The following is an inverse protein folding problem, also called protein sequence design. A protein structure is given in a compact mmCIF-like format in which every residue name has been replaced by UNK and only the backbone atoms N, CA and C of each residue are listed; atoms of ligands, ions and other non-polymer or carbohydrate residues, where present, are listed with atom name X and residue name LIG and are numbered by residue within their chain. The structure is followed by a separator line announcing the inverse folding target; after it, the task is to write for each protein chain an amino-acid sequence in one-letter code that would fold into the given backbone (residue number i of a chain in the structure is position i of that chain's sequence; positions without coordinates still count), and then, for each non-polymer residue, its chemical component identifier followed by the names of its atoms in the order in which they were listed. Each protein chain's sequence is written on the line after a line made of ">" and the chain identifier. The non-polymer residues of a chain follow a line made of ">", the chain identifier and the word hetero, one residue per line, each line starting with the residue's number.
data_IF_315655060507
#
_entry.id   IF_315655060507
#
_cell.length_a   1.000
_cell.length_b   1.000
_cell.length_c   1.000
_cell.angle_alpha   90.00
_cell.angle_beta   90.00
_cell.angle_gamma   90.00
#
_symmetry.space_group_name_H-M   'P 1'
#
loop_
_entity.id
_entity.type
_entity.pdbx_description
1 polymer ?
#
# COMPACT_ATOMS: atom_id res chain seq x y z
N UNK A 1 -12.43 24.32 79.73
CA UNK A 1 -13.28 24.52 79.02
C UNK A 1 -12.14 24.76 77.47
N UNK A 2 -12.49 23.69 76.97
CA UNK A 2 -11.56 23.78 75.76
C UNK A 2 -12.17 24.69 74.88
N UNK A 3 -12.01 26.04 73.70
CA UNK A 3 -12.89 26.42 72.80
C UNK A 3 -11.80 25.70 71.25
N UNK A 4 -13.16 24.72 70.47
CA UNK A 4 -12.83 24.30 69.78
C UNK A 4 -13.24 25.22 68.49
N UNK A 5 -12.32 26.15 67.86
CA UNK A 5 -12.09 26.61 66.84
C UNK A 5 -12.54 26.21 65.45
N UNK A 6 -13.47 25.77 64.73
CA UNK A 6 -14.01 25.49 63.82
C UNK A 6 -13.44 26.25 62.13
N UNK A 7 -12.43 26.05 61.78
CA UNK A 7 -12.09 27.14 59.96
C UNK A 7 -12.76 26.20 59.42
N UNK A 8 -13.90 26.90 59.08
CA UNK A 8 -14.50 26.49 57.70
C UNK A 8 -13.35 27.14 56.63
N UNK A 9 -12.72 26.19 56.03
CA UNK A 9 -12.18 26.07 54.24
C UNK A 9 -13.00 26.23 53.30
N UNK A 10 -14.04 27.67 53.04
CA UNK A 10 -14.52 28.04 51.87
C UNK A 10 -13.65 27.85 50.63
N UNK A 11 -13.71 26.61 50.00
CA UNK A 11 -13.47 26.02 48.71
C UNK A 11 -13.88 27.40 47.76
N UNK A 12 -13.64 28.56 47.43
CA UNK A 12 -13.74 29.19 46.21
C UNK A 12 -13.59 27.77 45.42
N UNK A 13 -14.89 27.52 44.14
CA UNK A 13 -15.56 26.67 42.97
C UNK A 13 -14.64 27.89 41.99
N UNK A 14 -13.56 27.54 41.49
CA UNK A 14 -13.00 28.39 40.50
C UNK A 14 -13.73 28.18 39.31
N UNK A 15 -14.94 28.86 38.58
CA UNK A 15 -15.48 28.33 37.55
C UNK A 15 -15.11 28.26 36.36
N UNK A 16 -15.91 27.05 36.00
CA UNK A 16 -14.57 25.87 35.14
C UNK A 16 -14.23 27.31 33.87
N UNK A 17 -12.75 27.53 33.36
CA UNK A 17 -12.67 28.18 32.59
C UNK A 17 -13.62 27.92 31.21
N UNK A 18 -14.24 28.95 30.65
CA UNK A 18 -14.64 28.34 29.35
C UNK A 18 -13.80 28.63 28.33
N UNK A 19 -13.58 27.12 27.70
CA UNK A 19 -12.98 26.62 26.52
C UNK A 19 -13.64 27.95 25.56
N UNK A 20 -12.84 28.06 24.99
CA UNK A 20 -13.70 29.23 23.64
C UNK A 20 -13.16 28.43 22.42
N UNK A 21 -13.74 27.59 21.83
CA UNK A 21 -13.54 27.00 20.75
C UNK A 21 -13.11 27.33 19.64
N UNK A 22 -12.23 27.43 19.13
CA UNK A 22 -11.40 27.97 17.62
C UNK A 22 -12.41 26.92 16.90
N UNK A 23 -13.28 27.74 16.10
CA UNK A 23 -13.40 26.91 14.56
C UNK A 23 -13.58 27.84 13.27
N UNK A 24 -12.73 28.43 13.05
CA UNK A 24 -11.81 29.05 11.87
C UNK A 24 -11.45 28.06 10.92
N UNK A 25 -11.16 26.94 11.19
CA UNK A 25 -11.02 25.67 9.90
C UNK A 25 -12.64 25.70 9.41
N UNK A 26 -13.52 25.21 10.40
CA UNK A 26 -14.94 24.79 9.42
C UNK A 26 -15.01 26.11 8.41
N UNK A 27 -15.11 27.19 8.77
CA UNK A 27 -15.39 28.45 7.83
C UNK A 27 -14.37 28.58 6.20
N UNK A 28 -12.88 28.33 6.97
CA UNK A 28 -12.16 28.35 5.72
C UNK A 28 -12.17 27.04 5.11
N UNK A 29 -12.12 26.03 5.32
CA UNK A 29 -12.53 24.85 4.60
C UNK A 29 -13.65 24.97 4.09
N UNK A 30 -14.75 25.58 4.31
CA UNK A 30 -16.15 25.33 3.68
C UNK A 30 -16.05 26.56 2.34
N UNK A 31 -15.08 27.66 2.31
CA UNK A 31 -15.01 28.64 1.17
C UNK A 31 -14.13 28.05 0.49
N UNK A 32 -13.13 27.18 0.94
CA UNK A 32 -12.11 26.80 -0.07
C UNK A 32 -12.98 25.51 -0.89
N UNK A 33 -14.22 24.59 -0.15
CA UNK A 33 -14.43 23.35 -0.73
C UNK A 33 -16.31 24.34 -1.79
N UNK A 34 -16.06 25.34 -1.51
CA UNK A 34 -17.47 26.37 -2.13
C UNK A 34 -16.73 26.35 -3.37
N UNK A 35 -15.99 27.28 -3.23
CA UNK A 35 -14.98 27.71 -4.61
C UNK A 35 -14.40 26.81 -5.50
N UNK A 36 -13.94 25.83 -4.38
CA UNK A 36 -13.28 24.22 -5.76
C UNK A 36 -14.85 23.68 -6.62
N UNK A 37 -16.11 23.85 -6.21
CA UNK A 37 -17.29 23.28 -6.53
C UNK A 37 -17.55 24.08 -7.48
N UNK A 38 -17.92 25.30 -7.61
CA UNK A 38 -18.06 26.70 -8.18
C UNK A 38 -17.23 26.55 -9.22
N UNK A 39 -16.15 26.56 -9.24
CA UNK A 39 -15.02 27.23 -10.44
C UNK A 39 -14.66 25.55 -11.23
N UNK A 40 -15.25 24.42 -10.65
CA UNK A 40 -15.05 22.98 -11.54
C UNK A 40 -15.92 22.65 -12.35
N UNK A 41 -15.14 22.84 -13.90
CA UNK A 41 -15.58 21.91 -15.10
C UNK A 41 -16.09 20.56 -14.50
N UNK A 42 -17.14 20.03 -14.49
CA UNK A 42 -17.34 18.78 -14.41
C UNK A 42 -18.00 18.17 -15.74
N UNK A 43 -17.56 16.72 -16.00
CA UNK A 43 -17.36 15.93 -16.98
C UNK A 43 -16.86 14.53 -17.07
N UNK A 44 -16.97 13.98 -18.18
CA UNK A 44 -15.99 12.97 -18.30
C UNK A 44 -15.23 12.82 -19.05
N UNK A 45 -14.76 14.05 -19.18
CA UNK A 45 -13.42 14.35 -20.33
C UNK A 45 -11.99 14.85 -19.39
N UNK A 46 -11.21 14.72 -20.37
CA UNK A 46 -10.44 15.78 -19.96
C UNK A 46 -10.13 17.22 -19.51
N UNK A 47 -9.99 17.02 -18.34
CA UNK A 47 -9.67 18.83 -18.05
C UNK A 47 -11.03 19.56 -17.18
N UNK A 48 -11.66 17.94 -16.86
CA UNK A 48 -12.71 17.91 -16.18
C UNK A 48 -12.45 17.30 -14.63
N UNK A 49 -13.82 17.40 -13.80
CA UNK A 49 -13.50 16.72 -12.46
C UNK A 49 -14.94 15.53 -12.95
N UNK A 50 -14.89 14.55 -12.35
CA UNK A 50 -15.95 13.58 -12.36
C UNK A 50 -17.16 13.63 -11.85
N UNK A 51 -18.50 13.99 -11.97
CA UNK A 51 -19.36 14.05 -11.55
C UNK A 51 -19.59 13.40 -9.78
N UNK A 52 -19.09 11.80 -9.77
CA UNK A 52 -19.74 11.45 -8.67
C UNK A 52 -18.62 12.15 -7.74
N UNK A 53 -17.50 12.40 -8.01
CA UNK A 53 -16.37 13.51 -6.80
C UNK A 53 -17.02 14.62 -6.86
N UNK A 54 -17.49 15.26 -7.61
CA UNK A 54 -18.40 16.80 -7.48
C UNK A 54 -19.57 16.44 -6.45
N UNK A 55 -20.42 15.27 -6.65
CA UNK A 55 -21.24 15.34 -5.56
C UNK A 55 -20.78 14.34 -4.54
N UNK A 56 -20.17 14.01 -4.29
CA UNK A 56 -19.04 13.83 -3.27
C UNK A 56 -18.73 14.72 -2.31
N UNK A 57 -17.85 15.51 -3.07
CA UNK A 57 -17.50 17.00 -2.48
C UNK A 57 -18.52 17.88 -2.18
N UNK A 58 -19.92 18.14 -2.88
CA UNK A 58 -21.42 18.96 -2.54
C UNK A 58 -21.62 18.55 -1.05
N UNK A 59 -21.76 16.95 -0.94
CA UNK A 59 -22.20 16.61 0.27
C UNK A 59 -21.13 16.96 1.51
N UNK A 60 -19.89 16.32 1.45
CA UNK A 60 -19.23 17.24 2.43
C UNK A 60 -19.23 18.54 3.08
N UNK A 61 -19.24 19.60 1.68
CA UNK A 61 -20.39 20.73 1.94
C UNK A 61 -21.47 20.93 3.00
N UNK A 62 -22.12 19.97 2.46
CA UNK A 62 -23.02 20.44 3.41
C UNK A 62 -23.13 19.80 5.09
N UNK A 63 -22.23 18.80 4.84
CA UNK A 63 -21.52 18.40 6.44
C UNK A 63 -20.83 19.11 6.91
N UNK A 64 -20.15 19.98 6.36
CA UNK A 64 -19.29 20.93 7.43
C UNK A 64 -19.73 22.11 7.58
N UNK A 65 -21.25 22.56 6.81
CA UNK A 65 -21.55 23.77 7.16
C UNK A 65 -22.98 23.22 8.30
N UNK A 66 -23.18 21.61 8.44
CA UNK A 66 -24.15 21.87 9.82
C UNK A 66 -23.03 21.75 10.89
N UNK A 67 -21.86 21.16 10.72
CA UNK A 67 -20.57 20.96 11.85
C UNK A 67 -20.50 22.99 12.11
N UNK A 68 -20.24 24.06 11.23
CA UNK A 68 -20.27 25.47 11.62
C UNK A 68 -21.50 25.23 12.30
N UNK A 69 -22.41 24.97 11.83
CA UNK A 69 -24.23 26.02 12.12
C UNK A 69 -23.92 25.30 13.96
N UNK A 70 -23.43 24.08 13.89
CA UNK A 70 -23.52 23.30 15.45
C UNK A 70 -22.43 24.04 16.33
N UNK A 71 -21.32 24.29 15.74
CA UNK A 71 -20.17 25.00 16.39
C UNK A 71 -21.18 26.85 17.01
N UNK A 72 -21.48 27.30 16.03
CA UNK A 72 -22.07 28.17 16.29
C UNK A 72 -23.48 28.57 17.73
N UNK A 73 -23.77 27.62 17.59
CA UNK A 73 -25.13 27.17 18.35
C UNK A 73 -24.37 26.58 19.44
N UNK A 74 -22.87 26.72 19.77
CA UNK A 74 -23.04 26.11 21.39
C UNK A 74 -22.75 24.71 21.31
N UNK A 75 -23.27 24.08 19.86
CA UNK A 75 -23.66 22.56 20.45
C UNK A 75 -22.17 21.35 20.19
N UNK A 76 -21.89 22.09 19.95
CA UNK A 76 -20.12 21.71 19.57
C UNK A 76 -19.50 22.27 21.44
N UNK A 77 -19.44 21.11 22.09
CA UNK A 77 -18.15 21.45 23.44
C UNK A 77 -16.85 21.14 23.34
N UNK A 78 -16.26 20.22 22.80
CA UNK A 78 -14.58 19.88 22.70
C UNK A 78 -14.25 19.86 21.35
N UNK A 79 -13.14 20.40 21.20
CA UNK A 79 -11.68 20.25 20.48
C UNK A 79 -11.77 19.52 19.63
N UNK A 80 -11.98 18.35 19.87
CA UNK A 80 -11.78 16.99 18.78
C UNK A 80 -12.92 16.79 17.91
N UNK A 81 -14.32 17.63 18.36
CA UNK A 81 -15.68 17.41 17.75
C UNK A 81 -15.56 18.15 16.56
N UNK A 82 -14.66 19.78 16.53
CA UNK A 82 -14.48 20.21 15.68
C UNK A 82 -13.19 20.38 14.19
N UNK A 83 -12.61 19.17 14.77
CA UNK A 83 -11.40 18.82 14.68
C UNK A 83 -11.65 17.58 13.70
N UNK A 84 -12.68 16.62 13.76
CA UNK A 84 -13.31 15.73 12.78
C UNK A 84 -13.64 16.54 12.02
N UNK A 85 -14.63 17.50 12.04
CA UNK A 85 -15.02 17.95 10.59
C UNK A 85 -13.83 18.62 9.71
N UNK A 86 -12.84 18.90 10.54
CA UNK A 86 -11.39 19.82 9.58
C UNK A 86 -11.26 18.42 9.27
N UNK A 87 -11.19 17.19 9.52
CA UNK A 87 -10.49 16.23 8.96
C UNK A 87 -10.95 15.75 8.03
N UNK A 88 -12.20 15.47 7.99
CA UNK A 88 -13.28 15.08 7.20
C UNK A 88 -13.18 16.29 5.69
N UNK A 89 -13.11 17.58 6.23
CA UNK A 89 -13.11 18.36 4.68
C UNK A 89 -12.15 18.48 4.30
N UNK A 90 -10.85 18.21 4.80
CA UNK A 90 -9.59 17.81 4.36
C UNK A 90 -9.11 16.53 3.45
N UNK A 91 -9.86 15.71 4.04
CA UNK A 91 -9.95 14.31 2.89
C UNK A 91 -10.79 14.56 1.50
N UNK A 92 -11.96 15.44 1.58
CA UNK A 92 -12.99 15.90 0.53
C UNK A 92 -12.18 16.54 -0.12
N UNK A 93 -11.37 17.53 0.19
CA UNK A 93 -10.56 18.14 -0.75
C UNK A 93 -9.41 17.52 -1.71
N UNK A 94 -8.93 16.89 -0.78
CA UNK A 94 -7.70 15.92 -1.31
C UNK A 94 -7.83 15.27 -2.49
N UNK A 95 -9.08 14.51 -1.53
CA UNK A 95 -10.07 13.49 -3.08
C UNK A 95 -10.82 13.98 -4.24
N UNK A 96 -11.26 15.50 -4.16
CA UNK A 96 -11.56 15.83 -4.85
C UNK A 96 -10.50 16.90 -6.12
N UNK A 97 -9.44 17.24 -5.85
CA UNK A 97 -8.19 17.73 -6.40
C UNK A 97 -7.42 16.49 -7.32
N UNK A 98 -7.61 15.39 -6.36
CA UNK A 98 -6.54 14.12 -6.56
C UNK A 98 -7.75 13.47 -8.15
N UNK A 99 -8.91 13.75 -8.11
CA UNK A 99 -9.72 13.32 -9.29
C UNK A 99 -10.02 13.90 -10.56
N UNK A 100 -9.24 15.42 -10.64
CA UNK A 100 -9.03 15.59 -12.10
C UNK A 100 -8.28 15.20 -12.94
N UNK A 101 -9.37 14.90 -14.41
CA UNK A 101 -8.77 13.99 -15.24
C UNK A 101 -7.89 14.31 -15.93
N UNK A 102 -6.69 13.93 -16.30
CA UNK A 102 -5.79 14.85 -17.33
C UNK A 102 -5.55 13.12 -17.92
N UNK A 103 -5.62 13.23 -19.06
CA UNK A 103 -4.47 11.99 -20.13
C UNK A 103 -2.87 12.61 -20.17
N UNK A 104 -2.31 11.67 -19.51
CA UNK A 104 -0.81 11.91 -19.72
C UNK A 104 -0.57 11.45 -20.24
N UNK A 105 0.60 11.90 -21.09
CA UNK A 105 0.88 11.83 -22.48
C UNK A 105 2.14 10.95 -22.07
N UNK A 106 2.70 9.80 -22.92
CA UNK A 106 3.69 8.76 -22.96
C UNK A 106 5.12 9.66 -22.52
N UNK A 107 6.09 8.93 -21.48
CA UNK A 107 7.02 9.73 -21.28
C UNK A 107 6.96 10.78 -20.03
N UNK A 108 5.81 11.05 -19.87
CA UNK A 108 5.43 12.00 -18.71
C UNK A 108 5.85 11.39 -17.29
N UNK A 109 6.80 12.22 -16.28
CA UNK A 109 7.11 11.23 -15.10
C UNK A 109 5.30 11.36 -14.51
N UNK A 110 5.54 10.06 -14.06
CA UNK A 110 4.32 9.90 -13.20
C UNK A 110 4.07 8.97 -11.88
N UNK A 111 3.23 8.79 -10.94
CA UNK A 111 3.31 7.79 -10.22
C UNK A 111 2.03 6.75 -10.53
N UNK A 112 1.70 4.96 -10.73
CA UNK A 112 1.06 4.81 -10.93
C UNK A 112 0.53 4.17 -9.65
N UNK A 113 -0.78 4.27 -9.89
CA UNK A 113 -1.84 3.95 -8.88
C UNK A 113 -2.61 2.57 -9.77
N UNK A 114 -2.85 1.62 -8.74
CA UNK A 114 -3.73 0.55 -9.65
C UNK A 114 -4.97 0.15 -8.51
N UNK A 115 -6.27 0.16 -8.80
CA UNK A 115 -7.02 -0.68 -8.21
C UNK A 115 -7.60 -1.68 -8.19
N UNK A 116 -6.50 -2.21 -7.29
CA UNK A 116 -6.61 -4.27 -7.33
C UNK A 116 -8.34 -4.29 -6.41
N UNK A 117 -8.64 -3.68 -5.84
CA UNK A 117 -9.80 -4.11 -4.53
C UNK A 117 -11.23 -4.11 -5.43
N UNK A 118 -12.00 -5.24 -5.20
CA UNK A 118 -13.34 -5.22 -6.21
C UNK A 118 -12.71 -6.10 -7.63
N UNK A 119 -11.38 -6.92 -7.70
CA UNK A 119 -11.02 -7.02 -8.72
C UNK A 119 -10.69 -6.10 -9.88
N UNK A 120 -10.74 -4.73 -9.87
CA UNK A 120 -10.72 -3.59 -10.87
C UNK A 120 -9.43 -3.11 -11.69
N UNK A 121 -8.83 -3.89 -11.06
CA UNK A 121 -6.91 -3.83 -11.84
C UNK A 121 -5.60 -4.44 -10.79
N UNK A 122 -5.00 -4.75 -11.84
CA UNK A 122 -3.55 -5.50 -11.85
C UNK A 122 -2.51 -5.35 -12.70
N UNK A 123 -1.89 -5.04 -12.30
CA UNK A 123 -0.25 -5.33 -13.17
C UNK A 123 0.14 -6.93 -13.65
N UNK A 124 -0.36 -7.01 -14.87
CA UNK A 124 0.42 -8.55 -15.12
C UNK A 124 1.16 -8.63 -15.81
N UNK A 125 2.78 -9.53 -15.30
CA UNK A 125 3.85 -9.10 -15.33
C UNK A 125 3.69 -10.79 -17.01
N UNK A 126 2.96 -11.68 -16.57
CA UNK A 126 3.00 -12.49 -17.88
C UNK A 126 3.17 -13.82 -17.31
N UNK A 127 3.59 -15.18 -17.74
CA UNK A 127 4.29 -16.45 -17.55
C UNK A 127 5.81 -16.34 -17.50
N UNK A 128 6.36 -17.03 -16.71
CA UNK A 128 7.75 -17.23 -16.88
C UNK A 128 8.37 -18.05 -15.95
N UNK A 129 9.04 -19.08 -16.03
CA UNK A 129 9.43 -20.06 -15.27
C UNK A 129 10.70 -19.67 -14.11
N UNK A 130 11.30 -18.29 -15.03
CA UNK A 130 12.33 -17.47 -13.92
C UNK A 130 11.81 -16.77 -13.28
N UNK A 131 10.12 -16.18 -13.12
CA UNK A 131 9.80 -15.73 -11.59
C UNK A 131 9.59 -16.48 -10.67
N UNK A 132 9.20 -17.58 -10.87
CA UNK A 132 9.52 -18.86 -10.05
C UNK A 132 10.92 -18.78 -8.17
N UNK A 133 11.55 -17.81 -9.20
CA UNK A 133 13.33 -18.24 -8.93
C UNK A 133 13.30 -19.16 -9.12
N UNK A 134 14.41 -19.54 -7.94
CA UNK A 134 15.42 -20.96 -7.89
C UNK A 134 15.59 -21.11 -6.03
N UNK A 135 16.76 -22.14 -6.07
CA UNK A 135 17.24 -22.22 -4.49
C UNK A 135 17.67 -20.62 -4.05
N UNK A 136 17.80 -19.71 -4.55
CA UNK A 136 18.49 -18.74 -4.61
C UNK A 136 17.79 -17.77 -5.14
N UNK A 137 17.00 -16.51 -4.31
CA UNK A 137 16.54 -15.51 -5.59
C UNK A 137 16.34 -14.45 -4.81
N UNK A 138 16.02 -13.09 -5.04
CA UNK A 138 15.61 -11.57 -4.31
C UNK A 138 14.51 -11.12 -4.85
N UNK A 139 13.64 -10.67 -4.78
CA UNK A 139 12.21 -10.29 -4.83
C UNK A 139 12.53 -8.56 -4.11
N UNK A 140 12.79 -7.44 -5.19
CA UNK A 140 13.04 -5.97 -4.85
C UNK A 140 11.60 -5.15 -5.46
N UNK A 141 10.89 -4.69 -4.51
CA UNK A 141 9.59 -4.09 -5.14
C UNK A 141 10.03 -2.31 -4.36
N UNK A 142 9.45 -1.64 -4.72
CA UNK A 142 9.00 -0.41 -4.21
C UNK A 142 7.47 0.32 -4.29
N UNK A 143 6.96 0.37 -3.61
CA UNK A 143 5.53 0.22 -3.35
C UNK A 143 4.92 1.68 -2.61
N UNK A 144 4.12 2.03 -2.82
CA UNK A 144 3.31 3.33 -1.83
C UNK A 144 1.77 2.78 -1.78
N UNK A 145 1.17 2.81 -0.20
CA UNK A 145 -0.29 2.76 -0.04
C UNK A 145 -0.94 3.75 1.03
N UNK A 146 -2.36 4.07 0.77
CA UNK A 146 -2.91 4.98 1.60
C UNK A 146 -3.76 4.24 2.99
N UNK A 147 -4.48 4.16 3.29
CA UNK A 147 -5.28 3.76 4.37
C UNK A 147 -6.51 3.39 3.83
N UNK A 148 -6.80 1.91 4.35
CA UNK A 148 -7.73 1.29 3.44
C UNK A 148 -7.28 0.63 2.32
N UNK A 149 -6.23 0.24 1.94
CA UNK A 149 -5.43 -0.54 0.81
C UNK A 149 -5.83 -1.88 0.52
N UNK A 150 -6.12 -2.49 1.15
CA UNK A 150 -6.92 -3.32 1.35
C UNK A 150 -7.93 -3.87 2.48
N UNK A 151 -9.42 -4.72 1.76
CA UNK A 151 -10.66 -4.72 2.38
C UNK A 151 -10.76 -5.70 4.01
N UNK A 152 -9.60 -6.82 3.99
CA UNK A 152 -9.79 -8.27 4.25
C UNK A 152 -8.59 -8.29 4.90
N UNK A 153 -8.83 -9.25 6.01
CA UNK A 153 -7.28 -9.66 7.16
C UNK A 153 -6.10 -9.64 6.44
N UNK A 154 -6.14 -10.29 5.46
CA UNK A 154 -5.34 -10.59 3.99
C UNK A 154 -5.19 -9.92 2.65
N UNK A 155 -4.44 -9.26 2.32
CA UNK A 155 -4.07 -8.54 1.29
C UNK A 155 -2.46 -8.23 0.43
N UNK A 156 -2.34 -9.09 -0.77
CA UNK A 156 -1.88 -9.76 -1.68
C UNK A 156 -1.39 -9.18 -2.35
N UNK A 157 0.38 -8.38 -2.64
CA UNK A 157 0.17 -7.14 -3.10
C UNK A 157 1.45 -8.11 -4.30
N UNK A 158 2.15 -9.24 -4.31
CA UNK A 158 2.81 -9.74 -5.27
C UNK A 158 2.80 -11.02 -5.05
N UNK A 159 2.61 -11.79 -6.24
CA UNK A 159 2.68 -13.04 -6.21
C UNK A 159 3.09 -13.72 -7.80
N UNK A 160 3.94 -15.11 -7.27
CA UNK A 160 3.47 -16.25 -8.14
C UNK A 160 2.61 -17.56 -7.48
N UNK A 161 2.63 -17.60 -6.23
CA UNK A 161 2.03 -18.38 -5.48
C UNK A 161 0.82 -19.36 -5.93
N UNK A 162 0.82 -20.42 -5.87
CA UNK A 162 -0.21 -21.11 -6.28
C UNK A 162 -0.61 -22.20 -5.16
N UNK A 163 -2.04 -22.32 -4.99
CA UNK A 163 -2.71 -22.76 -4.20
C UNK A 163 -3.66 -23.64 -5.16
N UNK A 164 -3.68 -24.22 -5.46
CA UNK A 164 -4.06 -25.31 -6.79
C UNK A 164 -5.44 -25.94 -5.90
N UNK A 165 -5.57 -25.69 -4.65
CA UNK A 165 -6.82 -26.67 -4.02
C UNK A 165 -6.95 -27.68 -3.68
N UNK A 166 -5.83 -28.30 -4.26
CA UNK A 166 -5.24 -29.82 -4.15
C UNK A 166 -4.30 -29.93 -2.81
N UNK A 167 -4.11 -29.14 -2.12
CA UNK A 167 -2.87 -28.98 -1.17
C UNK A 167 -0.97 -28.61 -1.64
N UNK A 168 -0.52 -28.90 -3.12
CA UNK A 168 0.41 -28.45 -3.24
C UNK A 168 0.88 -27.14 -3.88
N UNK A 169 1.54 -26.60 -2.41
CA UNK A 169 1.96 -24.94 -2.37
C UNK A 169 3.56 -24.74 -2.97
N UNK A 170 3.19 -23.88 -4.08
CA UNK A 170 4.18 -23.86 -5.02
C UNK A 170 4.75 -21.98 -5.27
N UNK A 171 5.78 -21.75 -5.49
CA UNK A 171 6.04 -20.26 -5.68
C UNK A 171 6.25 -19.88 -4.43
N UNK A 172 6.08 -18.24 -4.65
CA UNK A 172 6.31 -17.53 -3.88
C UNK A 172 5.04 -16.34 -3.66
N UNK A 173 4.82 -15.43 -2.50
CA UNK A 173 4.01 -14.68 -2.04
C UNK A 173 4.24 -13.36 -1.28
N UNK A 174 3.82 -12.11 -1.31
CA UNK A 174 4.37 -10.75 -0.19
C UNK A 174 3.12 -10.23 0.01
N UNK A 175 2.60 -10.42 0.99
CA UNK A 175 1.38 -9.90 1.51
C UNK A 175 1.14 -9.18 2.97
N UNK A 176 0.03 -8.60 2.54
CA UNK A 176 -0.55 -8.17 4.09
C UNK A 176 -0.97 -9.29 5.09
N UNK A 177 -1.31 -9.57 6.16
CA UNK A 177 -1.85 -10.30 6.89
C UNK A 177 -2.46 -9.49 8.40
N UNK A 178 -3.11 -9.09 8.35
CA UNK A 178 -4.03 -7.81 9.93
C UNK A 178 -2.51 -6.68 9.26
N UNK A 179 -1.64 -6.81 10.48
CA UNK A 179 -1.01 -5.25 10.39
C UNK A 179 0.54 -5.93 10.17
N UNK A 180 0.65 -7.15 9.75
CA UNK A 180 1.63 -7.81 9.50
C UNK A 180 2.32 -7.90 8.13
N UNK A 181 3.20 -7.45 7.41
CA UNK A 181 4.30 -7.84 6.12
C UNK A 181 4.47 -9.18 6.59
N UNK A 182 4.45 -10.07 5.46
CA UNK A 182 4.85 -10.92 4.97
C UNK A 182 5.24 -11.90 4.23
N UNK A 183 5.97 -12.70 3.97
CA UNK A 183 6.34 -13.46 2.64
C UNK A 183 6.15 -14.92 2.71
N UNK A 184 5.28 -15.88 2.02
CA UNK A 184 4.92 -17.26 2.02
C UNK A 184 5.83 -17.64 1.20
N UNK A 185 6.46 -19.00 1.38
CA UNK A 185 6.86 -19.71 0.11
C UNK A 185 6.53 -21.06 0.25
N UNK A 186 5.97 -21.39 -1.01
CA UNK A 186 5.79 -23.25 -0.98
C UNK A 186 7.12 -24.00 -0.93
N UNK A 187 7.02 -24.71 -0.22
CA UNK A 187 7.98 -26.30 0.40
C UNK A 187 7.59 -26.88 0.33
N UNK A 188 8.64 -27.93 -0.11
CA UNK A 188 8.71 -29.44 0.03
C UNK A 188 7.71 -30.04 -1.00
N UNK A 189 7.97 -31.69 -1.02
CA UNK A 189 6.94 -32.46 -1.96
C UNK A 189 5.46 -32.72 -1.37
N UNK A 190 5.20 -32.48 0.09
CA UNK A 190 3.57 -32.47 0.89
C UNK A 190 2.80 -31.78 0.51
N UNK A 191 1.82 -32.18 0.63
CA UNK A 191 0.63 -30.76 0.49
C UNK A 191 0.53 -29.94 1.52
N UNK A 192 0.42 -28.70 1.25
CA UNK A 192 0.08 -27.97 2.14
C UNK A 192 1.27 -26.61 3.18
N UNK A 193 2.40 -27.12 2.94
CA UNK A 193 3.61 -26.81 3.69
C UNK A 193 3.90 -25.61 2.73
N UNK A 194 4.37 -24.73 3.65
CA UNK A 194 4.61 -23.46 3.78
C UNK A 194 6.02 -23.13 4.35
N UNK A 195 6.87 -22.47 3.63
CA UNK A 195 7.69 -21.68 5.44
C UNK A 195 7.19 -19.60 4.85
N UNK A 196 6.23 -19.70 6.00
CA UNK A 196 5.42 -18.39 6.25
C UNK A 196 6.02 -17.53 7.25
N UNK A 197 6.16 -16.25 7.15
CA UNK A 197 6.95 -15.37 8.32
C UNK A 197 6.46 -13.81 8.03
N UNK A 198 5.83 -13.36 8.92
CA UNK A 198 5.57 -11.96 9.14
C UNK A 198 6.23 -11.40 10.37
N UNK A 199 6.26 -10.10 10.11
CA UNK A 199 5.85 -9.05 11.29
C UNK A 199 5.38 -7.80 11.45
N UNK A 200 5.07 -7.12 12.36
CA UNK A 200 4.33 -6.03 12.54
C UNK A 200 5.04 -4.98 11.48
N UNK A 201 3.93 -4.16 10.63
CA UNK A 201 4.27 -3.43 9.98
C UNK A 201 4.63 -2.19 10.66
N UNK A 202 5.10 -1.15 10.41
CA UNK A 202 5.29 0.18 10.65
C UNK A 202 4.09 0.71 9.66
N UNK A 203 2.64 1.60 9.83
CA UNK A 203 1.81 2.11 9.33
C UNK A 203 2.43 3.36 8.42
N UNK A 204 3.39 3.58 7.33
CA UNK A 204 3.89 4.68 6.27
C UNK A 204 3.16 4.68 5.58
N UNK A 205 1.52 5.44 5.80
CA UNK A 205 0.72 5.65 4.86
C UNK A 205 0.47 7.05 3.62
N UNK A 206 0.86 6.56 2.83
CA UNK A 206 1.19 8.18 1.75
C UNK A 206 2.77 7.75 1.41
N UNK A 207 3.71 7.07 1.85
CA UNK A 207 5.41 7.19 1.48
C UNK A 207 5.75 6.37 0.56
N UNK A 208 7.02 5.91 0.28
CA UNK A 208 7.83 5.12 -0.71
C UNK A 208 8.08 4.36 0.35
N UNK A 209 8.07 2.67 0.34
CA UNK A 209 8.31 2.11 0.60
C UNK A 209 9.19 0.92 -0.14
N UNK A 210 10.98 0.81 0.10
CA UNK A 210 11.33 0.07 -0.28
C UNK A 210 11.22 -1.86 0.37
N UNK A 211 10.77 -2.62 -0.50
CA UNK A 211 10.38 -3.82 0.21
C UNK A 211 11.36 -5.20 -0.31
N UNK A 212 12.01 -5.72 0.15
CA UNK A 212 12.91 -6.54 -0.06
C UNK A 212 12.38 -8.16 0.52
N UNK A 213 12.41 -9.14 -0.07
CA UNK A 213 12.69 -10.22 0.13
C UNK A 213 13.65 -11.47 -0.21
N UNK A 214 14.52 -11.77 0.43
CA UNK A 214 16.06 -12.57 0.03
C UNK A 214 15.13 -14.12 0.34
N UNK A 215 15.79 -14.52 -0.64
CA UNK A 215 15.27 -16.25 -0.16
C UNK A 215 17.07 -16.81 -0.61
N UNK A 216 17.59 -17.85 0.13
CA UNK A 216 18.81 -18.45 0.06
C UNK A 216 18.49 -19.65 0.73
N UNK A 217 18.15 -20.01 -0.24
CA UNK A 217 17.78 -22.54 0.28
C UNK A 217 18.82 -23.04 0.63
N UNK A 218 20.90 -22.27 0.43
CA UNK A 218 21.61 -22.51 0.41
C UNK A 218 22.26 -22.59 1.98
N UNK A 219 21.92 -21.93 2.85
CA UNK A 219 21.99 -21.35 3.61
C UNK A 219 21.78 -22.26 4.90
N UNK A 220 22.54 -22.26 5.98
CA UNK A 220 22.09 -23.07 7.73
C UNK A 220 21.43 -22.52 8.32
N UNK A 221 20.94 -21.30 8.67
CA UNK A 221 19.98 -20.52 8.99
C UNK A 221 19.58 -18.99 8.38
N UNK A 222 18.32 -18.58 8.47
CA UNK A 222 18.22 -17.42 7.82
C UNK A 222 17.63 -17.54 6.75
N UNK A 223 17.12 -18.47 6.50
CA UNK A 223 17.16 -19.01 4.42
C UNK A 223 16.56 -17.74 4.21
N UNK A 224 14.99 -16.73 4.72
CA UNK A 224 14.13 -16.52 4.66
C UNK A 224 14.67 -14.50 5.08
N UNK A 225 15.17 -14.10 4.21
CA UNK A 225 15.08 -12.51 5.04
C UNK A 225 13.87 -11.33 4.35
N UNK A 226 13.25 -10.54 5.19
CA UNK A 226 12.91 -9.43 4.45
C UNK A 226 13.26 -8.27 5.30
N UNK A 227 13.71 -7.27 4.17
CA UNK A 227 14.20 -5.74 4.55
C UNK A 227 13.35 -4.62 4.22
N UNK A 228 12.83 -3.95 5.10
CA UNK A 228 12.21 -2.51 4.70
C UNK A 228 13.21 -1.14 4.74
N UNK A 229 13.06 -0.75 3.52
CA UNK A 229 13.97 0.67 3.56
C UNK A 229 15.75 0.38 4.14
N UNK A 230 16.15 -0.78 3.24
CA UNK A 230 17.78 -0.97 3.14
C UNK A 230 17.68 -1.85 5.12
N UNK A 231 16.70 -1.72 5.91
CA UNK A 231 16.95 -2.31 6.99
C UNK A 231 16.40 -3.44 7.39
N UNK A 232 17.29 -4.84 7.63
CA UNK A 232 16.55 -6.09 8.00
C UNK A 232 15.07 -5.96 9.38
N UNK A 233 14.31 -6.10 8.21
CA UNK A 233 12.50 -6.29 9.12
C UNK A 233 12.41 -7.39 10.27
N UNK A 234 12.60 -8.32 8.95
CA UNK A 234 12.84 -10.17 10.33
C UNK A 234 13.97 -10.88 9.31
N UNK A 235 13.76 -12.44 9.90
CA UNK A 235 14.56 -13.41 9.02
C UNK A 235 13.89 -14.50 9.84
N UNK A 236 13.94 -15.69 8.65
CA UNK A 236 13.64 -16.93 9.43
C UNK A 236 14.17 -17.77 9.04
N UNK A 237 14.18 -18.92 9.87
CA UNK A 237 14.92 -20.45 9.71
C UNK A 237 14.03 -21.43 9.35
N UNK A 238 14.47 -21.96 8.11
CA UNK A 238 13.54 -23.22 7.67
C UNK A 238 13.80 -24.45 8.36
N UNK A 239 13.50 -24.34 9.72
CA UNK A 239 13.86 -25.38 11.15
C UNK A 239 12.85 -26.64 10.47
N UNK A 240 13.76 -27.51 10.80
CA UNK A 240 13.58 -29.12 10.31
C UNK A 240 12.49 -29.87 11.92
N UNK A 241 12.40 -28.93 12.83
CA UNK A 241 11.82 -29.55 13.74
C UNK A 241 10.03 -28.92 13.34
N UNK A 242 9.82 -27.56 13.09
CA UNK A 242 8.65 -27.19 12.49
C UNK A 242 7.90 -28.14 11.52
N UNK A 243 9.16 -28.59 10.81
CA UNK A 243 8.44 -29.77 9.18
C UNK A 243 8.29 -31.32 9.55
N UNK A 244 8.22 -31.29 10.93
CA UNK A 244 8.16 -32.97 10.72
C UNK A 244 9.80 -33.70 10.78
N UNK A 245 10.61 -32.83 10.34
CA UNK A 245 12.26 -33.60 10.83
C UNK A 245 12.57 -33.56 9.42
N UNK A 246 12.09 -33.27 8.67
CA UNK A 246 12.05 -32.91 6.74
C UNK A 246 12.78 -31.89 6.68
N UNK A 247 13.80 -31.42 6.61
CA UNK A 247 14.10 -29.98 5.76
C UNK A 247 13.22 -29.88 4.22
N UNK A 248 12.49 -29.14 4.07
CA UNK A 248 11.75 -28.82 3.21
C UNK A 248 12.43 -27.85 1.84
N UNK A 249 12.46 -28.21 0.58
CA UNK A 249 12.82 -27.38 0.01
C UNK A 249 11.89 -26.52 -0.69
N UNK A 250 12.06 -25.10 -1.62
CA UNK A 250 11.58 -24.25 -1.95
C UNK A 250 10.87 -24.71 -3.31
N UNK A 251 9.59 -24.98 -3.68
CA UNK A 251 9.12 -25.26 -4.66
C UNK A 251 8.93 -24.16 -5.79
N UNK A 252 9.41 -23.78 -7.13
CA UNK A 252 9.21 -22.71 -7.74
C UNK A 252 7.97 -23.15 -8.45
N UNK A 253 7.45 -21.72 -9.21
CA UNK A 253 6.26 -22.11 -10.07
C UNK A 253 5.84 -21.50 -11.33
N UNK A 254 5.63 -21.68 -12.29
CA UNK A 254 5.80 -21.18 -13.43
C UNK A 254 4.07 -20.35 -13.78
N UNK A 255 3.66 -19.85 -13.02
CA UNK A 255 2.51 -19.60 -12.71
C UNK A 255 2.61 -17.87 -13.38
N UNK A 256 1.68 -16.83 -13.82
CA UNK A 256 1.77 -15.66 -14.06
C UNK A 256 2.04 -14.99 -13.01
N UNK A 257 2.78 -13.86 -13.14
CA UNK A 257 3.67 -13.27 -11.93
C UNK A 257 2.44 -11.89 -11.68
N UNK A 258 1.95 -12.00 -10.66
CA UNK A 258 0.77 -10.37 -10.80
C UNK A 258 1.34 -9.84 -9.49
N UNK A 259 0.91 -8.43 -9.57
CA UNK A 259 1.36 -7.12 -8.44
C UNK A 259 -0.65 -6.83 -8.14
N UNK A 260 -0.60 -6.58 -7.18
CA UNK A 260 -1.78 -5.93 -6.54
C UNK A 260 -3.46 -6.72 -6.93
N UNK A 261 -3.01 -8.49 -6.83
CA UNK A 261 -4.05 -9.58 -7.25
C UNK A 261 -3.62 -10.56 -6.62
N UNK A 262 -4.73 -11.18 -5.82
CA UNK A 262 -3.89 -12.70 -5.26
C UNK A 262 -4.01 -13.55 -6.83
N UNK A 263 -3.43 -14.77 -6.36
CA UNK A 263 -3.39 -16.09 -7.59
C UNK A 263 -4.00 -16.17 -8.92
N UNK A 264 -5.62 -16.08 -7.89
CA UNK A 264 -6.33 -15.74 -9.45
C UNK A 264 -7.17 -14.51 -9.59
N UNK A 265 -7.47 -14.21 -10.63
CA UNK A 265 -8.19 -12.84 -10.53
C UNK A 265 -9.75 -12.80 -9.95
N UNK A 266 -9.93 -14.34 -9.76
CA UNK A 266 -11.62 -14.18 -9.54
C UNK A 266 -11.68 -14.41 -7.92
N UNK A 267 -10.15 -14.69 -7.01
CA UNK A 267 -10.90 -14.27 -5.92
C UNK A 267 -10.66 -12.72 -5.01
N UNK A 268 -11.56 -11.80 -4.96
CA UNK A 268 -12.28 -10.63 -4.62
C UNK A 268 -11.44 -10.51 -3.46
N UNK A 269 -11.13 -10.85 -2.40
CA UNK A 269 -10.61 -11.00 -0.85
C UNK A 269 -9.38 -10.45 -0.84
N UNK A 270 -8.74 -11.14 -1.35
CA UNK A 270 -6.84 -10.54 -1.07
C UNK A 270 -6.41 -9.42 -1.88
N UNK A 271 -7.20 -9.32 -3.09
CA UNK A 271 -6.85 -7.09 -3.79
C UNK A 271 -6.39 -6.62 -2.91
N UNK A 272 -5.65 -5.83 -3.16
CA UNK A 272 -4.80 -4.93 -2.81
C UNK A 272 -5.04 -3.58 -4.10
N UNK A 273 -5.17 -2.18 -3.40
CA UNK A 273 -4.70 -0.93 -4.21
C UNK A 273 -3.70 -0.20 -3.54
N UNK A 274 -2.71 0.09 -4.18
CA UNK A 274 -1.80 1.09 -4.14
C UNK A 274 -0.97 1.64 -5.52
N UNK A 275 0.19 2.22 -5.19
CA UNK A 275 0.85 2.59 -6.23
C UNK A 275 2.52 1.94 -5.96
N UNK A 276 2.96 1.70 -7.23
CA UNK A 276 4.01 0.84 -8.05
C UNK A 276 5.15 1.79 -8.75
N UNK A 277 5.88 1.54 -8.10
CA UNK A 277 7.35 2.72 -8.71
C UNK A 277 8.35 1.57 -9.38
N UNK A 278 8.70 0.66 -8.80
CA UNK A 278 10.24 -0.32 -9.40
C UNK A 278 9.89 -1.91 -8.67
N UNK A 279 9.77 -2.65 -9.82
CA UNK A 279 9.86 -3.97 -9.29
C UNK A 279 11.06 -4.61 -10.42
N UNK A 280 11.56 -5.55 -9.34
CA UNK A 280 13.04 -6.24 -9.69
C UNK A 280 12.76 -8.11 -9.25
N UNK A 281 13.73 -8.48 -10.63
CA UNK A 281 13.67 -9.95 -9.78
C UNK A 281 15.14 -10.53 -9.82
N UNK A 282 15.66 -10.93 -8.89
CA UNK A 282 16.87 -11.66 -9.15
C UNK A 282 17.43 -13.35 -8.82
N UNK A 283 17.88 -13.48 -9.67
CA UNK A 283 18.09 -15.40 -9.30
C UNK A 283 19.78 -15.77 -8.52
N UNK A 284 19.51 -14.34 -7.46
CA UNK A 284 20.84 -14.57 -6.83
C UNK A 284 19.84 -13.81 -4.67
N UNK A 285 20.54 -15.11 -4.07
CA UNK A 285 20.38 -14.04 -2.68
C UNK A 285 21.05 -12.87 -2.43
N UNK A 286 20.70 -11.59 -2.36
CA UNK A 286 21.31 -10.20 -1.91
C UNK A 286 21.98 -10.24 -0.69
N UNK A 287 22.91 -9.69 -0.44
CA UNK A 287 23.30 -9.40 1.30
C UNK A 287 22.94 -8.41 1.54
N UNK A 288 22.83 -8.16 2.60
CA UNK A 288 22.49 -6.81 3.24
C UNK A 288 22.78 -5.75 2.95
N UNK A 289 24.10 -5.43 2.54
CA UNK A 289 24.61 -4.60 1.87
C UNK A 289 24.37 -4.19 0.68
N UNK A 290 24.19 -5.06 -0.39
CA UNK A 290 23.50 -5.04 -1.59
C UNK A 290 22.06 -4.32 -1.47
N UNK A 291 21.24 -5.03 -1.07
CA UNK A 291 19.73 -4.72 -0.71
C UNK A 291 19.83 -3.11 -0.12
N UNK A 292 20.66 -2.66 0.94
CA UNK A 292 21.32 -1.14 1.15
C UNK A 292 21.75 -0.25 -0.44
N UNK A 293 22.57 -0.72 -1.01
CA UNK A 293 23.03 -0.35 -2.25
C UNK A 293 22.04 -0.41 -3.31
N UNK A 294 20.70 -1.07 -3.76
CA UNK A 294 19.49 -1.24 -4.57
C UNK A 294 18.80 -0.09 -3.89
N UNK A 295 18.56 0.40 -3.16
CA UNK A 295 17.85 0.96 -2.52
C UNK A 295 18.05 2.71 -3.75
N UNK A 296 19.58 3.14 -3.53
CA UNK A 296 20.02 4.18 -4.93
C UNK A 296 20.01 3.99 -6.27
N UNK A 297 20.61 2.89 -6.05
CA UNK A 297 20.85 2.21 -7.71
C UNK A 297 19.69 2.29 -8.69
N UNK A 298 19.94 2.43 -10.01
CA UNK A 298 19.09 2.68 -11.52
C UNK A 298 19.88 1.24 -11.92
N UNK A 299 19.16 0.47 -12.10
CA UNK A 299 19.47 -0.74 -13.19
C UNK A 299 19.42 -0.49 -14.69
N UNK A 300 20.23 -0.53 -15.13
CA UNK A 300 20.43 -1.05 -17.05
C UNK A 300 19.47 -2.01 -17.42
N UNK A 301 19.53 -2.96 -16.59
CA UNK A 301 18.96 -4.24 -17.30
C UNK A 301 19.87 -5.40 -17.63
N UNK A 302 21.54 -5.33 -17.52
CA UNK A 302 22.31 -6.22 -18.30
C UNK A 302 22.88 -6.59 -16.50
N UNK A 303 22.59 -5.92 -15.75
CA UNK A 303 23.29 -6.77 -14.73
C UNK A 303 22.99 -8.38 -14.40
N UNK A 304 24.63 -8.52 -13.47
CA UNK A 304 24.61 -9.80 -13.05
C UNK A 304 23.02 -10.55 -12.61
N UNK A 305 22.72 -11.41 -12.90
CA UNK A 305 21.57 -12.14 -11.95
C UNK A 305 20.29 -11.45 -12.11
N UNK A 306 20.11 -10.41 -12.61
CA UNK A 306 18.66 -9.82 -13.00
C UNK A 306 17.98 -10.65 -13.77
N UNK A 307 16.70 -11.38 -13.57
CA UNK A 307 15.39 -11.81 -14.33
C UNK A 307 14.97 -10.81 -15.10
N UNK A 308 14.50 -9.71 -14.57
CA UNK A 308 13.49 -8.69 -15.05
C UNK A 308 13.83 -7.53 -14.04
N UNK A 309 13.49 -6.65 -15.01
CA UNK A 309 12.76 -4.92 -13.97
C UNK A 309 12.28 -4.39 -14.76
N UNK A 310 11.17 -3.81 -14.17
CA UNK A 310 10.21 -2.78 -14.19
C UNK A 310 10.27 -1.55 -14.04
N UNK A 311 10.34 -0.43 -14.14
CA UNK A 311 10.30 1.05 -13.52
C UNK A 311 8.71 1.32 -14.58
N UNK A 312 7.57 2.07 -13.43
CA UNK A 312 6.71 2.70 -13.59
C UNK A 312 6.79 4.11 -13.41
N UNK A 313 7.88 5.04 -13.62
CA UNK A 313 8.04 6.36 -12.67
C UNK A 313 7.44 7.48 -14.44
N UNK A 314 7.24 6.54 -15.23
CA UNK A 314 6.71 7.40 -16.72
C UNK A 314 5.78 6.47 -17.21
N UNK A 315 4.67 7.63 -17.85
CA UNK A 315 3.73 7.09 -18.24
C UNK A 315 4.03 5.66 -19.47
N UNK A 316 4.21 4.73 -19.78
CA UNK A 316 4.01 3.92 -21.11
C UNK A 316 3.79 4.66 -22.84
N UNK A 317 4.65 4.27 -23.58
CA UNK A 317 3.66 4.05 -24.69
C UNK A 317 2.57 3.03 -24.81
N UNK A 318 2.51 2.26 -24.52
CA UNK A 318 0.98 1.39 -24.54
C UNK A 318 1.40 0.81 -23.24
N UNK A 319 0.33 0.37 -22.52
CA UNK A 319 -0.09 -0.18 -21.30
C UNK A 319 -0.35 -1.37 -21.11
N UNK A 320 -0.91 -1.94 -22.60
CA UNK A 320 -0.98 -3.30 -23.12
C UNK A 320 0.13 -4.01 -23.23
N UNK A 321 1.41 -2.90 -23.06
CA UNK A 321 2.67 -4.05 -23.49
C UNK A 321 3.22 -3.23 -23.18
N UNK A 322 4.24 -3.43 -21.62
CA UNK A 322 5.21 -2.54 -21.24
C UNK A 322 6.45 -3.74 -21.40
N UNK A 323 7.67 -3.17 -21.81
CA UNK A 323 8.92 -3.90 -21.64
C UNK A 323 9.29 -3.48 -20.12
N UNK A 324 10.32 -5.04 -20.12
CA UNK A 324 10.86 -4.77 -18.76
C UNK A 324 12.51 -4.15 -19.03
N UNK A 325 13.11 -3.74 -18.29
CA UNK A 325 14.73 -3.15 -18.58
C UNK A 325 15.82 -4.59 -19.29
N UNK A 326 15.85 -6.05 -19.10
CA UNK A 326 16.35 -6.11 -19.78
C UNK A 326 15.71 -6.75 -21.24
N UNK A 327 14.81 -6.16 -21.85
CA UNK A 327 13.77 -7.03 -23.07
C UNK A 327 13.60 -8.01 -23.37
N UNK A 328 13.47 -8.60 -22.08
CA UNK A 328 13.16 -10.30 -21.90
C UNK A 328 11.61 -10.74 -21.78
N UNK A 329 10.99 -9.71 -21.01
CA UNK A 329 9.76 -9.76 -20.07
C UNK A 329 8.64 -8.50 -20.93
N UNK A 330 7.53 -8.45 -20.56
CA UNK A 330 6.84 -7.75 -20.91
C UNK A 330 5.57 -7.63 -19.88
N UNK A 331 5.29 -6.38 -18.95
CA UNK A 331 4.43 -6.44 -18.01
C UNK A 331 3.12 -5.89 -19.02
N UNK A 332 1.66 -5.59 -18.46
CA UNK A 332 0.36 -5.04 -18.71
C UNK A 332 -0.21 -4.81 -17.65
N UNK A 333 -0.93 -3.61 -17.94
CA UNK A 333 -1.94 -2.68 -17.07
C UNK A 333 -3.34 -3.45 -17.22
N UNK A 334 -3.78 -3.64 -16.59
CA UNK A 334 -5.14 -4.80 -16.77
C UNK A 334 -6.26 -3.75 -15.30
N UNK A 335 -7.49 -3.74 -16.22
CA UNK A 335 -8.41 -2.72 -15.63
C UNK A 335 -8.37 -1.69 -14.83
N UNK A 336 -8.50 -1.22 -13.73
CA UNK A 336 -8.67 -0.01 -13.43
C UNK A 336 -7.56 0.63 -12.65
N UNK A 337 -7.01 1.33 -13.51
CA UNK A 337 -5.30 2.51 -13.19
C UNK A 337 -5.59 3.82 -13.33
N UNK A 338 -4.47 4.14 -12.70
CA UNK A 338 -4.06 5.82 -13.04
C UNK A 338 -3.06 6.14 -13.03
N UNK A 339 -2.33 7.11 -14.22
CA UNK A 339 -1.32 7.33 -13.35
C UNK A 339 -1.10 9.00 -13.19
N UNK A 340 -0.80 9.54 -12.02
CA UNK A 340 -0.94 10.55 -11.53
C UNK A 340 0.51 11.33 -11.97
N UNK A 341 0.48 12.37 -12.08
CA UNK A 341 1.20 13.38 -12.42
C UNK A 341 2.36 14.01 -10.76
N UNK A 342 3.74 13.76 -11.34
CA UNK A 342 4.32 14.06 -9.80
C UNK A 342 4.75 15.45 -9.84
N UNK A 343 4.34 16.32 -9.15
CA UNK A 343 4.04 17.87 -8.61
C UNK A 343 5.41 18.20 -8.03
#
# INVERSE_FOLDING_TARGET
>A
MLLLALMIFSCKRDSPEKIELDFSCLSSQLDIMQHMIDTAKIGDVDGTFPKSNADELSTAILALKEGLSKAKAGMLVLPYEVNTYCVAANKAISSFQGSYQITLQPGTPAELLVHGIDKKGYIDFGESSAYGGSNSFTVESWLKYDAGFFEFAIGDFISTFSHDGKGVKQGWMINFSGSNLRTTLGVGPQADRVLEWGSAYPTNYGQWNHIVTVYDGSATSDQLKMYLNGNLFFSKTNDVKDNGGVLQQYQPNTRNLKMWAFMEPEDNNRNMTGYMKKFRLWSAAKSAQEVKDLMQKEVAGNEPNLICAWDFTTVPTNAGSIPDKTGKHTAKLVGVYKWKRLN
#
